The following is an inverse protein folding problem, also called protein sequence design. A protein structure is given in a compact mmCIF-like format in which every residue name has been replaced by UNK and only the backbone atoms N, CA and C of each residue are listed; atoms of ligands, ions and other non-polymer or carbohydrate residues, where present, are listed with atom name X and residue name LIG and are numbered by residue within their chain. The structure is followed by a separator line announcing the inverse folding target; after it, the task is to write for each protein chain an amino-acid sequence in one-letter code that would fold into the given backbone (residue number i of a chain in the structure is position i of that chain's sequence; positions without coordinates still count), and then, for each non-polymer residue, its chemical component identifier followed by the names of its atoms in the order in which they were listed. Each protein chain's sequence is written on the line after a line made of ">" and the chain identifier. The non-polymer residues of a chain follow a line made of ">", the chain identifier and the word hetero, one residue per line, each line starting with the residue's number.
data_IF_532008198869
#
_entry.id   IF_532008198869
#
_cell.length_a   1.000
_cell.length_b   1.000
_cell.length_c   1.000
_cell.angle_alpha   90.00
_cell.angle_beta   90.00
_cell.angle_gamma   90.00
#
_symmetry.space_group_name_H-M   'P 1'
#
loop_
_entity.id
_entity.type
_entity.pdbx_description
1 polymer ?
#
# COMPACT_ATOMS: atom_id res chain seq x y z
N UNK A 1 -29.70 24.68 -71.35
CA UNK A 1 -29.73 24.90 -69.20
C UNK A 1 -30.56 23.67 -68.63
N UNK A 2 -29.12 23.02 -68.50
CA UNK A 2 -28.37 22.28 -66.81
C UNK A 2 -29.63 22.00 -65.97
N UNK A 3 -29.73 21.03 -65.13
CA UNK A 3 -28.68 20.01 -64.87
C UNK A 3 -29.56 19.00 -64.83
N UNK A 4 -29.80 17.87 -65.27
CA UNK A 4 -29.89 16.27 -64.52
C UNK A 4 -28.71 15.69 -64.10
N UNK A 5 -28.43 15.01 -62.74
CA UNK A 5 -27.73 14.04 -62.36
C UNK A 5 -27.95 13.98 -60.37
N UNK A 6 -28.64 13.41 -60.30
CA UNK A 6 -28.95 12.40 -59.12
C UNK A 6 -28.58 11.75 -59.57
N UNK A 7 -27.04 11.04 -59.05
CA UNK A 7 -26.66 9.88 -59.06
C UNK A 7 -25.86 9.67 -57.64
N UNK A 8 -26.75 8.59 -56.88
CA UNK A 8 -26.28 7.52 -56.16
C UNK A 8 -24.78 7.67 -55.90
N UNK A 9 -24.45 7.87 -54.81
CA UNK A 9 -23.50 6.80 -54.05
C UNK A 9 -22.88 6.99 -52.51
N UNK A 10 -23.26 6.38 -51.68
CA UNK A 10 -23.03 5.85 -50.35
C UNK A 10 -21.60 5.98 -49.64
N UNK A 11 -20.87 6.75 -50.33
CA UNK A 11 -19.43 7.20 -49.57
C UNK A 11 -18.68 8.50 -49.41
N UNK A 12 -18.62 8.08 -48.10
CA UNK A 12 -17.56 9.21 -47.28
C UNK A 12 -18.10 10.45 -46.77
N UNK A 13 -19.03 10.29 -45.78
CA UNK A 13 -19.18 10.54 -44.67
C UNK A 13 -17.96 10.55 -43.46
N UNK A 14 -16.69 10.61 -44.22
CA UNK A 14 -15.35 9.67 -44.16
C UNK A 14 -14.37 10.66 -43.25
N UNK A 15 -14.66 11.60 -42.49
CA UNK A 15 -13.93 12.41 -41.77
C UNK A 15 -14.64 13.20 -40.40
N UNK A 16 -15.84 12.41 -39.95
CA UNK A 16 -16.31 13.13 -38.95
C UNK A 16 -16.00 12.21 -38.09
N UNK A 17 -15.03 10.99 -37.71
CA UNK A 17 -14.45 10.39 -36.41
C UNK A 17 -13.16 9.63 -36.82
N UNK A 18 -12.59 9.37 -36.00
CA UNK A 18 -11.52 8.69 -35.89
C UNK A 18 -10.10 9.81 -36.20
N UNK A 19 -10.28 10.46 -34.93
CA UNK A 19 -8.73 11.01 -34.55
C UNK A 19 -8.75 10.70 -33.29
N UNK A 20 -9.20 9.72 -32.73
CA UNK A 20 -8.67 9.15 -31.34
C UNK A 20 -7.45 8.09 -31.64
N UNK A 21 -6.48 8.84 -31.88
CA UNK A 21 -4.91 8.27 -31.85
C UNK A 21 -5.22 7.50 -29.69
N UNK A 22 -5.61 6.31 -29.67
CA UNK A 22 -5.19 5.49 -28.93
C UNK A 22 -3.71 5.74 -29.67
N UNK A 23 -2.68 6.20 -28.93
CA UNK A 23 -1.45 6.13 -28.54
C UNK A 23 -1.68 5.36 -27.23
N UNK A 24 -1.19 4.11 -27.37
CA UNK A 24 -0.54 3.23 -26.08
C UNK A 24 0.24 4.67 -25.39
N UNK A 25 -0.20 5.66 -24.74
CA UNK A 25 0.96 6.52 -24.26
C UNK A 25 1.77 5.33 -22.96
N UNK A 26 2.94 5.46 -23.29
CA UNK A 26 3.77 4.33 -22.59
C UNK A 26 3.79 5.03 -21.27
N UNK A 27 3.71 4.92 -20.04
CA UNK A 27 3.66 4.73 -18.64
C UNK A 27 4.96 6.18 -18.29
N UNK A 28 4.63 7.30 -17.63
CA UNK A 28 5.77 8.18 -17.37
C UNK A 28 6.76 6.79 -16.59
N UNK A 29 8.42 6.76 -17.39
CA UNK A 29 8.92 6.48 -16.49
C UNK A 29 9.38 6.53 -14.91
N UNK A 30 9.47 8.02 -14.55
CA UNK A 30 9.41 8.27 -13.20
C UNK A 30 8.68 7.08 -11.84
N UNK A 31 7.77 6.48 -12.64
CA UNK A 31 6.88 5.85 -11.99
C UNK A 31 7.20 4.89 -11.37
N UNK A 32 8.46 4.13 -12.33
CA UNK A 32 9.02 2.97 -12.28
C UNK A 32 10.75 3.56 -11.53
N UNK A 33 10.37 4.23 -11.04
CA UNK A 33 11.48 4.96 -10.30
C UNK A 33 11.33 4.63 -8.65
N UNK A 34 12.48 3.71 -7.87
CA UNK A 34 12.11 3.46 -6.52
C UNK A 34 12.49 5.08 -5.44
N UNK A 35 11.16 5.48 -5.07
CA UNK A 35 11.89 6.80 -4.15
C UNK A 35 12.91 6.54 -3.30
N UNK A 36 14.08 6.73 -3.84
CA UNK A 36 15.36 6.99 -2.58
C UNK A 36 15.39 7.75 -2.15
N UNK A 37 16.37 7.37 -0.70
CA UNK A 37 16.85 8.33 0.30
C UNK A 37 18.55 8.14 0.66
N UNK A 38 18.80 7.56 0.03
CA UNK A 38 20.48 7.07 0.52
C UNK A 38 21.48 7.52 -0.80
N UNK A 39 22.17 8.35 -0.19
CA UNK A 39 23.20 8.81 -1.40
C UNK A 39 22.66 10.02 -1.76
N UNK A 40 22.18 10.81 -1.61
CA UNK A 40 21.19 12.08 -2.14
C UNK A 40 22.14 13.44 -1.90
N UNK A 41 22.25 14.27 -2.32
CA UNK A 41 22.59 15.30 -2.40
C UNK A 41 21.86 16.41 -1.25
N UNK A 42 20.71 16.18 -1.45
CA UNK A 42 19.53 16.70 -0.99
C UNK A 42 18.24 15.39 -0.84
N UNK A 43 17.91 15.72 0.73
CA UNK A 43 16.47 14.78 0.45
C UNK A 43 15.17 15.89 0.84
N UNK A 44 14.21 16.00 -0.06
CA UNK A 44 13.49 16.67 0.04
C UNK A 44 11.68 15.70 0.50
N UNK A 45 10.95 16.41 0.95
CA UNK A 45 9.69 15.45 1.31
C UNK A 45 8.49 16.27 0.31
N UNK A 46 8.17 15.19 -0.03
CA UNK A 46 7.79 15.78 -1.77
C UNK A 46 6.74 14.01 -1.64
N UNK A 47 5.49 14.51 -2.93
CA UNK A 47 5.08 13.36 -3.27
C UNK A 47 6.11 12.46 -4.28
N UNK A 48 5.70 11.00 -4.81
CA UNK A 48 5.93 10.02 -5.41
C UNK A 48 5.23 9.09 -5.35
N UNK A 49 5.15 7.90 -6.58
CA UNK A 49 4.49 7.80 -6.67
C UNK A 49 5.05 5.81 -6.27
N UNK A 50 4.07 5.40 -5.52
CA UNK A 50 4.56 4.10 -4.75
C UNK A 50 3.93 2.80 -6.04
N UNK A 51 4.89 2.16 -6.34
CA UNK A 51 4.43 0.72 -7.08
C UNK A 51 3.88 -0.23 -6.23
N UNK A 52 4.43 -0.24 -4.98
CA UNK A 52 3.84 -1.06 -3.80
C UNK A 52 2.51 -1.23 -3.69
N UNK A 53 1.82 0.47 -3.49
CA UNK A 53 0.83 0.83 -2.80
C UNK A 53 0.19 1.74 -3.89
N UNK A 54 0.54 1.37 -5.41
CA UNK A 54 -0.40 1.66 -6.72
C UNK A 54 -0.69 3.31 -6.55
N UNK A 55 -0.54 3.80 -5.91
CA UNK A 55 -0.95 5.03 -5.29
C UNK A 55 0.36 6.45 -5.29
N UNK A 56 -0.17 7.97 -5.22
CA UNK A 56 1.35 8.66 -5.02
C UNK A 56 0.81 8.56 -3.63
N UNK A 57 2.56 8.38 -2.80
CA UNK A 57 2.44 8.91 -1.68
C UNK A 57 3.24 9.99 -1.13
N UNK A 58 2.94 10.53 0.46
CA UNK A 58 3.83 11.80 0.35
C UNK A 58 5.17 11.05 1.25
N UNK A 59 6.64 11.23 0.86
CA UNK A 59 7.74 10.79 1.54
C UNK A 59 8.89 11.68 1.61
N UNK A 60 9.80 11.59 2.21
CA UNK A 60 11.28 11.52 1.87
C UNK A 60 11.81 11.13 0.44
N UNK A 61 12.13 11.63 -0.26
CA UNK A 61 12.93 11.11 -1.64
C UNK A 61 13.95 12.68 -1.82
N UNK A 62 14.90 12.18 -2.53
CA UNK A 62 16.09 12.81 -3.13
C UNK A 62 15.85 13.78 -3.97
N UNK A 63 16.43 14.66 -4.21
CA UNK A 63 15.98 16.09 -5.16
C UNK A 63 16.17 15.39 -6.74
N UNK A 64 17.17 14.40 -7.19
CA UNK A 64 17.52 13.80 -8.24
C UNK A 64 16.93 12.81 -8.90
N UNK A 65 15.93 12.59 -7.81
CA UNK A 65 15.16 11.44 -8.09
C UNK A 65 13.65 11.58 -9.01
N UNK A 66 13.45 11.02 -10.15
CA UNK A 66 12.41 11.68 -11.28
C UNK A 66 11.20 11.84 -10.20
N UNK A 67 10.77 10.42 -9.46
CA UNK A 67 9.74 9.97 -9.61
C UNK A 67 9.25 11.10 -7.39
N UNK A 68 9.76 12.38 -8.05
CA UNK A 68 9.30 13.55 -7.18
C UNK A 68 8.82 14.69 -7.16
N UNK A 69 7.56 15.10 -6.72
CA UNK A 69 6.55 15.84 -7.29
C UNK A 69 6.10 16.75 -6.18
N UNK A 70 5.84 18.53 -6.56
CA UNK A 70 5.88 19.21 -5.47
C UNK A 70 4.09 18.97 -4.95
N UNK A 71 3.58 18.51 -5.74
CA UNK A 71 1.94 18.18 -5.30
C UNK A 71 1.38 16.64 -5.55
N UNK A 72 0.30 16.22 -4.83
CA UNK A 72 -0.24 15.23 -5.43
C UNK A 72 -0.56 15.15 -6.85
N UNK A 73 -1.22 16.01 -6.72
CA UNK A 73 -1.76 16.00 -8.50
C UNK A 73 -1.14 15.92 -9.66
N UNK A 74 0.23 16.42 -9.49
CA UNK A 74 1.00 16.52 -10.10
C UNK A 74 1.55 15.04 -10.22
N UNK A 75 1.94 14.31 -9.23
CA UNK A 75 2.27 13.16 -9.09
C UNK A 75 0.80 11.97 -9.88
N UNK A 76 -0.24 12.43 -9.37
CA UNK A 76 -1.09 11.23 -10.08
C UNK A 76 -1.44 11.55 -11.56
N UNK A 77 -1.52 12.75 -12.06
CA UNK A 77 -1.34 13.43 -13.60
C UNK A 77 -0.36 12.32 -14.14
N UNK A 78 0.92 12.36 -13.31
CA UNK A 78 2.05 12.20 -14.29
C UNK A 78 2.09 10.59 -14.00
N UNK A 79 1.55 10.28 -12.94
CA UNK A 79 1.46 8.39 -12.26
C UNK A 79 0.27 8.03 -11.80
N UNK A 80 -0.36 7.69 -13.07
CA UNK A 80 -2.06 7.40 -12.53
C UNK A 80 -1.81 6.07 -11.86
N UNK A 81 -2.60 5.34 -11.06
CA UNK A 81 -2.71 4.03 -10.59
C UNK A 81 -2.99 3.19 -11.70
N UNK A 82 -2.32 2.01 -11.98
CA UNK A 82 -2.38 1.17 -12.52
C UNK A 82 -4.28 0.40 -12.38
N UNK A 83 -4.77 0.00 -13.20
CA UNK A 83 -5.84 -0.56 -13.01
C UNK A 83 -5.73 -2.12 -12.70
N UNK A 84 -6.41 -2.62 -11.52
CA UNK A 84 -6.70 -4.25 -11.70
C UNK A 84 -5.45 -4.06 -10.28
N UNK A 85 -4.37 -3.62 -10.32
CA UNK A 85 -3.65 -3.97 -9.18
C UNK A 85 -4.05 -2.96 -7.97
N UNK A 86 -4.14 -4.31 -6.98
CA UNK A 86 -4.40 -4.26 -5.47
C UNK A 86 -2.65 -3.78 -4.08
N UNK A 87 -2.92 -2.75 -3.86
CA UNK A 87 -1.92 -3.03 -2.68
C UNK A 87 -1.80 -4.22 -1.78
N UNK A 88 -1.02 -5.04 -1.88
CA UNK A 88 -0.75 -6.38 -0.52
C UNK A 88 -1.21 -5.69 1.01
N UNK A 89 -2.04 -5.97 1.25
CA UNK A 89 -2.86 -6.02 2.90
C UNK A 89 -1.96 -6.04 3.77
N UNK A 90 -1.05 -4.92 4.27
CA UNK A 90 -0.64 -4.91 5.34
C UNK A 90 -1.28 -6.19 6.86
N UNK A 91 -0.44 -6.77 7.09
CA UNK A 91 -0.35 -8.41 8.10
C UNK A 91 -0.75 -7.61 9.47
N UNK A 92 -1.86 -8.13 10.05
CA UNK A 92 -2.76 -8.14 10.90
C UNK A 92 -1.56 -8.48 12.13
N UNK A 93 -0.35 -7.65 12.72
CA UNK A 93 0.30 -7.78 13.73
C UNK A 93 -0.67 -7.71 14.61
N UNK A 94 0.27 -7.72 15.89
CA UNK A 94 -0.18 -7.41 17.64
C UNK A 94 -0.07 -6.11 17.77
N UNK A 95 0.52 -4.96 16.84
CA UNK A 95 -0.33 -3.35 16.63
C UNK A 95 -1.29 -3.35 16.39
N UNK A 96 -2.05 -4.43 15.18
CA UNK A 96 -2.91 -3.60 14.70
C UNK A 96 -3.95 -4.10 15.39
N UNK A 97 -4.10 -5.57 16.22
CA UNK A 97 -5.40 -6.31 17.15
C UNK A 97 -4.92 -5.28 18.18
N UNK A 98 -3.83 -4.74 18.99
CA UNK A 98 -4.00 -4.12 19.99
C UNK A 98 -4.33 -2.71 19.72
N UNK A 99 -4.69 -2.14 18.86
CA UNK A 99 -5.46 -0.85 18.33
C UNK A 99 -6.91 -0.90 17.79
N UNK A 100 -6.90 -2.08 16.92
CA UNK A 100 -8.46 -2.35 16.33
C UNK A 100 -9.07 -3.42 16.99
N UNK A 101 -8.74 -4.13 17.73
CA UNK A 101 -9.25 -5.42 18.01
C UNK A 101 -10.33 -5.58 19.37
N UNK A 102 -10.22 -4.52 20.12
CA UNK A 102 -10.94 -4.34 21.37
C UNK A 102 -12.52 -4.91 21.75
N UNK A 103 -12.98 -4.50 20.65
CA UNK A 103 -14.15 -4.87 20.54
C UNK A 103 -14.70 -6.67 20.06
N UNK A 104 -13.39 -6.85 20.15
CA UNK A 104 -14.19 -8.84 19.81
C UNK A 104 -12.74 -9.36 20.48
N UNK A 105 -11.11 -9.41 20.53
CA UNK A 105 -10.19 -9.98 21.27
C UNK A 105 -10.40 -10.13 22.51
N UNK A 106 -9.71 -11.99 23.23
CA UNK A 106 -9.96 -11.62 24.44
C UNK A 106 -8.89 -11.29 25.11
N UNK A 107 -8.80 -11.04 26.23
CA UNK A 107 -7.62 -10.60 26.79
C UNK A 107 -7.42 -10.95 28.17
N UNK A 108 -6.18 -10.87 28.83
CA UNK A 108 -5.71 -11.02 30.51
C UNK A 108 -4.86 -10.38 30.90
N UNK A 109 -4.74 -10.19 32.10
CA UNK A 109 -3.55 -9.59 32.74
C UNK A 109 -2.53 -10.74 33.69
N UNK A 110 -1.23 -10.78 32.87
CA UNK A 110 -0.61 -12.39 33.96
C UNK A 110 1.32 -11.48 33.88
N UNK A 111 2.20 -12.41 34.44
CA UNK A 111 3.34 -11.78 34.46
C UNK A 111 4.23 -13.07 33.48
N UNK A 112 5.05 -12.40 32.70
CA UNK A 112 6.25 -13.60 32.09
C UNK A 112 7.52 -13.60 32.81
N UNK A 113 8.07 -14.73 32.91
CA UNK A 113 9.34 -14.37 33.99
C UNK A 113 10.68 -14.53 32.44
N UNK A 114 11.66 -13.25 32.78
CA UNK A 114 12.35 -13.09 31.90
C UNK A 114 13.84 -14.48 32.06
N UNK A 115 14.83 -14.34 31.42
CA UNK A 115 16.17 -15.15 31.53
C UNK A 115 16.47 -15.14 32.84
N UNK A 116 16.34 -14.24 33.35
CA UNK A 116 16.94 -14.21 35.12
C UNK A 116 15.73 -14.31 35.81
N UNK A 117 14.52 -14.87 35.67
CA UNK A 117 13.44 -15.22 37.06
C UNK A 117 12.59 -14.26 37.46
N UNK A 118 13.26 -13.09 36.83
CA UNK A 118 12.54 -11.22 36.94
C UNK A 118 10.94 -11.62 36.06
N UNK A 119 9.44 -11.29 37.22
CA UNK A 119 8.01 -11.02 36.28
C UNK A 119 8.04 -9.70 35.79
N UNK A 120 7.78 -9.90 34.43
CA UNK A 120 7.45 -8.88 33.89
C UNK A 120 5.83 -8.81 33.75
N UNK A 121 4.94 -7.54 34.05
CA UNK A 121 3.53 -7.53 33.75
C UNK A 121 3.15 -7.54 32.32
N UNK A 122 2.47 -8.42 31.65
CA UNK A 122 1.92 -8.09 30.92
C UNK A 122 0.53 -8.50 30.38
N UNK A 123 0.24 -7.63 29.15
CA UNK A 123 -1.58 -8.02 28.82
C UNK A 123 -1.13 -9.33 27.81
N UNK A 124 -1.98 -10.32 27.83
CA UNK A 124 -1.72 -11.20 26.31
C UNK A 124 -3.20 -10.88 26.04
N UNK A 125 -3.47 -11.22 24.81
CA UNK A 125 -4.66 -10.79 23.88
C UNK A 125 -4.60 -11.73 22.91
N UNK A 126 -5.61 -11.84 22.04
CA UNK A 126 -6.10 -12.46 21.00
C UNK A 126 -6.38 -11.54 19.42
N UNK A 127 -6.06 -12.07 18.24
CA UNK A 127 -6.79 -11.65 17.27
C UNK A 127 -8.18 -12.08 17.64
N UNK A 128 -8.81 -11.30 16.47
CA UNK A 128 -10.29 -12.10 15.75
C UNK A 128 -10.28 -12.81 14.93
N UNK A 129 -11.99 -12.64 14.65
CA UNK A 129 -12.61 -14.17 13.56
C UNK A 129 -11.42 -14.78 12.94
N UNK A 130 -11.01 -14.93 12.00
CA UNK A 130 -9.59 -16.52 11.97
C UNK A 130 -8.25 -16.31 12.81
N UNK A 131 -8.44 -14.78 13.20
CA UNK A 131 -7.22 -15.10 13.66
C UNK A 131 -7.39 -15.13 15.43
N UNK A 132 -8.70 -15.55 15.88
CA UNK A 132 -8.87 -15.90 17.46
C UNK A 132 -7.67 -16.88 17.91
N UNK A 133 -7.04 -17.76 17.30
CA UNK A 133 -5.73 -18.72 18.10
C UNK A 133 -4.81 -17.85 17.83
N UNK A 134 -4.49 -16.56 17.33
CA UNK A 134 -3.11 -16.04 17.55
C UNK A 134 -2.97 -15.36 18.87
N UNK A 135 -1.96 -15.55 19.85
CA UNK A 135 -1.43 -14.66 21.00
C UNK A 135 -0.41 -14.19 20.52
N UNK A 136 -0.62 -13.01 21.46
CA UNK A 136 -0.23 -11.25 21.70
C UNK A 136 -0.14 -11.18 22.75
N UNK A 137 1.21 -11.13 22.59
CA UNK A 137 2.03 -9.76 24.45
C UNK A 137 2.01 -8.49 24.12
N UNK A 138 1.73 -7.73 25.25
CA UNK A 138 1.64 -6.45 25.41
C UNK A 138 2.84 -6.18 26.56
N UNK A 139 3.85 -5.71 26.31
CA UNK A 139 5.00 -5.73 27.77
C UNK A 139 4.86 -4.42 28.22
N UNK A 140 4.14 -4.19 29.74
CA UNK A 140 3.60 -2.87 29.70
C UNK A 140 4.90 -1.87 30.41
N UNK A 141 5.97 -2.34 30.56
CA UNK A 141 7.50 -1.44 31.03
C UNK A 141 7.90 -0.91 30.04
N UNK A 142 7.80 -1.70 28.74
CA UNK A 142 8.31 -1.25 27.46
C UNK A 142 7.45 -1.29 26.34
N UNK A 143 6.18 -0.90 26.53
CA UNK A 143 5.20 -0.65 26.00
C UNK A 143 5.63 -1.32 23.86
N UNK A 144 6.24 -2.59 24.18
CA UNK A 144 6.45 -3.35 23.14
C UNK A 144 5.02 -4.44 22.70
N UNK A 145 5.09 -5.21 21.83
CA UNK A 145 4.22 -6.07 21.50
C UNK A 145 4.77 -6.89 20.48
N UNK A 146 4.47 -8.17 20.84
CA UNK A 146 4.91 -9.78 19.72
C UNK A 146 3.79 -10.78 19.85
N UNK A 147 4.13 -11.12 18.40
CA UNK A 147 3.18 -12.36 18.27
C UNK A 147 4.28 -13.35 19.05
N UNK A 148 3.12 -14.42 19.86
CA UNK A 148 4.00 -15.86 20.74
C UNK A 148 3.77 -16.57 19.22
N UNK A 149 4.70 -17.02 18.58
CA UNK A 149 4.76 -18.48 17.96
C UNK A 149 4.86 -19.48 18.39
N UNK A 150 3.31 -20.06 18.79
CA UNK A 150 3.40 -21.16 19.60
C UNK A 150 4.15 -22.47 18.54
N UNK A 151 5.78 -22.46 18.87
CA UNK A 151 5.83 -24.27 18.56
C UNK A 151 5.88 -24.41 19.37
N UNK A 152 5.03 -25.75 19.76
CA UNK A 152 5.29 -26.87 20.83
C UNK A 152 4.83 -26.37 22.36
N UNK A 153 4.38 -25.37 22.25
CA UNK A 153 2.77 -25.37 23.25
C UNK A 153 1.79 -26.97 23.01
N UNK A 154 2.41 -28.19 23.29
CA UNK A 154 1.45 -29.54 22.79
C UNK A 154 2.37 -30.80 22.55
N UNK A 155 3.47 -31.12 22.63
CA UNK A 155 4.10 -32.06 22.34
C UNK A 155 5.16 -32.39 23.86
N UNK A 156 4.78 -33.19 24.32
CA UNK A 156 5.41 -34.05 25.37
C UNK A 156 5.09 -35.43 25.38
N UNK A 157 5.26 -36.24 24.55
CA UNK A 157 5.40 -37.63 24.53
C UNK A 157 6.52 -38.21 25.10
#
# INVERSE_FOLDING_TARGET
>A
MNRTFVTLSFLAVYISVWKHSSATASRNPACSLVPEVENCTIVLFRWSFSSELNECKRNYVCCENKNNFATKDLCEASCPPVPGVKPEPKPKDCHYWLANGHACYTYWFTSLRDYWGRQHPVMVYTGCGQWRRKIYVYYMETRKCTEIKTRGYGSRE
#
